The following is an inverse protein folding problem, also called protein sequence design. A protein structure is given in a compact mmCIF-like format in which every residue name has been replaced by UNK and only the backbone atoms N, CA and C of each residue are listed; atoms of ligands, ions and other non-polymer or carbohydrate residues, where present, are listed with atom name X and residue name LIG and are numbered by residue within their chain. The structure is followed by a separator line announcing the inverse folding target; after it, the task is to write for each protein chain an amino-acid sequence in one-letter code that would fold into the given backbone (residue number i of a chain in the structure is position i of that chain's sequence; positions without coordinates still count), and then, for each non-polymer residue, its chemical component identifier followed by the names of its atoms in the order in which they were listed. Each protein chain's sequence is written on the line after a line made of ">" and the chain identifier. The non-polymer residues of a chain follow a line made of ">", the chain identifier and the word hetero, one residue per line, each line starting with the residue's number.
data_IF_912706259768
#
_entry.id   IF_912706259768
#
_cell.length_a   1.000
_cell.length_b   1.000
_cell.length_c   1.000
_cell.angle_alpha   90.00
_cell.angle_beta   90.00
_cell.angle_gamma   90.00
#
_symmetry.space_group_name_H-M   'P 1'
#
loop_
_entity.id
_entity.type
_entity.pdbx_description
1 polymer ?
#
# COMPACT_ATOMS: atom_id res chain seq x y z
N UNK A 1 36.02 -10.45 6.00
CA UNK A 1 36.13 -11.83 5.84
C UNK A 1 36.07 -12.63 6.64
N UNK A 2 34.68 -13.15 7.59
CA UNK A 2 34.33 -14.12 8.60
C UNK A 2 34.13 -14.90 8.12
N UNK A 3 34.04 -15.90 8.19
CA UNK A 3 33.15 -17.17 7.89
C UNK A 3 32.57 -17.99 8.89
N UNK A 4 30.71 -18.10 9.02
CA UNK A 4 30.53 -18.64 9.89
C UNK A 4 29.97 -19.91 9.29
N UNK A 5 30.52 -20.68 10.09
CA UNK A 5 30.55 -22.42 10.04
C UNK A 5 28.99 -22.90 10.70
N UNK A 6 28.42 -23.60 10.02
CA UNK A 6 26.93 -24.13 11.00
C UNK A 6 27.06 -24.84 12.03
N UNK A 7 27.08 -24.74 13.12
CA UNK A 7 27.01 -25.88 14.42
C UNK A 7 25.97 -26.87 13.86
N UNK A 8 25.93 -27.98 13.69
CA UNK A 8 25.35 -29.15 13.61
C UNK A 8 24.44 -29.85 14.88
N UNK A 9 23.44 -29.79 15.64
CA UNK A 9 22.90 -30.53 16.96
C UNK A 9 22.09 -31.44 16.70
N UNK A 10 22.72 -32.68 16.32
CA UNK A 10 21.49 -33.75 16.07
C UNK A 10 21.07 -33.59 17.70
N UNK A 11 19.60 -33.67 17.65
CA UNK A 11 18.95 -34.21 18.85
C UNK A 11 18.02 -35.22 18.25
N UNK A 12 18.24 -36.33 18.42
CA UNK A 12 16.92 -37.51 18.14
C UNK A 12 16.08 -37.39 19.47
N UNK A 13 14.93 -37.87 18.60
CA UNK A 13 13.67 -37.53 19.37
C UNK A 13 13.38 -38.86 18.86
N UNK A 14 13.39 -39.46 20.38
CA UNK A 14 12.46 -40.82 20.52
C UNK A 14 10.85 -40.94 20.96
N UNK A 15 10.23 -41.20 19.26
CA UNK A 15 8.93 -40.81 19.66
C UNK A 15 8.30 -42.42 20.16
N UNK A 16 7.73 -42.76 21.19
CA UNK A 16 6.80 -43.91 22.11
C UNK A 16 5.51 -43.88 21.38
N UNK A 17 4.94 -44.39 20.50
CA UNK A 17 3.63 -44.79 20.15
C UNK A 17 2.64 -45.32 20.96
N UNK A 18 2.21 -44.82 21.55
CA UNK A 18 1.17 -44.92 22.66
C UNK A 18 -0.34 -45.02 21.31
N UNK A 19 -0.84 -46.61 21.12
CA UNK A 19 -1.90 -46.58 20.65
C UNK A 19 -3.28 -46.49 21.22
N UNK A 20 -3.97 -45.46 20.82
CA UNK A 20 -5.01 -44.64 21.50
C UNK A 20 -6.26 -45.36 20.57
N UNK A 21 -7.35 -46.19 21.21
CA UNK A 21 -7.95 -46.69 20.18
C UNK A 21 -9.26 -44.98 20.05
N UNK A 22 -9.38 -45.18 19.04
CA UNK A 22 -10.55 -43.75 18.08
C UNK A 22 -11.99 -44.61 18.77
N UNK A 23 -13.16 -44.04 19.49
CA UNK A 23 -14.01 -43.61 19.29
C UNK A 23 -14.18 -42.58 18.11
N UNK A 24 -14.91 -42.95 17.36
CA UNK A 24 -15.43 -42.16 15.99
C UNK A 24 -16.65 -41.33 16.91
N UNK A 25 -16.45 -39.90 17.52
CA UNK A 25 -17.87 -39.06 17.73
C UNK A 25 -17.61 -38.43 16.35
N UNK A 26 -18.94 -38.34 15.37
CA UNK A 26 -19.15 -38.18 14.57
C UNK A 26 -18.78 -36.20 14.47
N UNK A 27 -18.11 -36.11 13.52
CA UNK A 27 -17.75 -34.78 13.72
C UNK A 27 -19.02 -33.35 13.23
N UNK A 28 -18.77 -32.87 14.63
CA UNK A 28 -20.12 -32.06 14.61
C UNK A 28 -19.96 -30.96 13.47
N UNK A 29 -20.95 -30.77 12.74
CA UNK A 29 -20.95 -29.56 11.72
C UNK A 29 -20.62 -28.39 12.33
N UNK A 30 -19.07 -28.32 11.19
CA UNK A 30 -18.44 -26.99 12.00
C UNK A 30 -19.50 -25.65 11.59
N UNK A 31 -19.64 -24.97 12.87
CA UNK A 31 -20.58 -23.62 12.34
C UNK A 31 -19.94 -22.88 11.35
N UNK A 32 -20.65 -22.40 10.45
CA UNK A 32 -20.25 -21.48 9.37
C UNK A 32 -19.11 -20.67 9.83
N UNK A 33 -18.19 -20.47 9.00
CA UNK A 33 -17.28 -19.45 9.65
C UNK A 33 -18.12 -17.78 9.78
N UNK A 34 -17.56 -16.94 10.48
CA UNK A 34 -18.18 -15.74 10.69
C UNK A 34 -17.63 -14.97 9.73
N UNK A 35 -19.55 -14.55 8.91
CA UNK A 35 -19.35 -13.44 7.98
C UNK A 35 -19.07 -12.23 8.29
N UNK A 36 -17.78 -11.54 7.88
CA UNK A 36 -17.32 -10.37 7.83
C UNK A 36 -19.00 -9.58 6.13
N UNK A 37 -18.56 -8.31 6.72
CA UNK A 37 -19.57 -7.37 6.10
C UNK A 37 -18.96 -6.93 4.72
N UNK A 38 -17.61 -7.55 4.43
CA UNK A 38 -16.34 -6.80 3.20
C UNK A 38 -17.50 -7.84 2.48
N UNK A 39 -17.01 -7.00 1.03
CA UNK A 39 -18.23 -7.24 -0.66
C UNK A 39 -17.62 -8.85 -0.84
N UNK A 40 -16.50 -9.60 -0.18
CA UNK A 40 -16.87 -11.16 -0.21
C UNK A 40 -17.04 -12.05 0.99
N UNK A 41 -17.48 -11.24 1.99
CA UNK A 41 -17.58 -12.07 3.16
C UNK A 41 -16.39 -12.54 3.83
N UNK A 42 -15.44 -11.86 3.38
CA UNK A 42 -14.34 -12.89 4.02
C UNK A 42 -13.96 -11.25 5.44
N UNK A 43 -12.90 -11.94 5.83
CA UNK A 43 -11.82 -11.20 6.39
C UNK A 43 -11.01 -9.92 6.00
N UNK A 44 -11.06 -8.31 6.57
CA UNK A 44 -10.23 -7.29 5.88
C UNK A 44 -9.01 -7.80 6.37
N UNK A 45 -8.64 -7.31 4.97
CA UNK A 45 -6.95 -7.26 4.57
C UNK A 45 -6.09 -6.56 4.90
N UNK A 46 -4.86 -6.99 5.60
CA UNK A 46 -4.30 -5.80 5.98
C UNK A 46 -2.68 -5.36 5.11
N UNK A 47 -2.41 -4.17 4.75
CA UNK A 47 -1.97 -3.85 4.03
C UNK A 47 -0.69 -3.13 4.79
N UNK A 48 0.78 -3.55 4.73
CA UNK A 48 1.47 -3.18 6.03
C UNK A 48 1.95 -1.85 4.43
N UNK A 49 1.41 -0.85 5.04
CA UNK A 49 1.77 0.64 4.31
C UNK A 49 3.33 1.19 4.16
N UNK A 50 3.77 0.75 3.17
CA UNK A 50 5.10 1.35 3.43
C UNK A 50 6.49 0.20 4.23
N UNK A 51 5.54 -0.88 4.59
CA UNK A 51 6.07 -2.20 5.39
C UNK A 51 5.76 -2.09 6.68
N UNK A 52 6.19 -2.47 7.73
CA UNK A 52 6.38 -2.31 9.25
C UNK A 52 6.67 -0.55 9.54
N UNK A 53 6.21 0.44 9.07
CA UNK A 53 6.62 1.65 9.19
C UNK A 53 6.44 2.22 11.00
N UNK A 54 5.66 1.73 11.54
CA UNK A 54 5.77 2.17 13.03
C UNK A 54 6.99 1.64 13.42
N UNK A 55 8.22 0.94 13.73
CA UNK A 55 9.54 0.67 13.87
C UNK A 55 10.59 0.49 12.68
N UNK A 56 10.25 0.54 12.02
CA UNK A 56 11.61 0.64 10.82
C UNK A 56 11.57 1.36 9.80
N UNK A 57 12.07 1.52 9.43
CA UNK A 57 12.72 3.14 8.47
C UNK A 57 11.76 2.63 6.62
N UNK A 58 10.97 3.08 6.69
CA UNK A 58 9.48 3.12 5.55
C UNK A 58 10.53 2.32 4.38
N UNK A 59 9.97 1.66 3.53
CA UNK A 59 10.25 0.93 2.54
C UNK A 59 11.92 0.27 2.40
N UNK A 60 11.91 -0.03 3.67
CA UNK A 60 13.52 -1.06 3.93
C UNK A 60 12.79 -2.33 3.87
N UNK A 61 13.64 -2.75 3.51
CA UNK A 61 13.87 -4.50 3.65
C UNK A 61 13.61 -4.93 5.21
N UNK A 62 14.03 -4.57 6.22
CA UNK A 62 13.33 -4.46 7.54
C UNK A 62 12.47 -4.29 7.30
N UNK A 63 11.56 -3.11 6.87
CA UNK A 63 9.85 -3.01 7.38
C UNK A 63 9.19 -3.71 6.56
N UNK A 64 9.80 -4.33 5.43
CA UNK A 64 8.98 -5.38 4.54
C UNK A 64 9.10 -6.90 5.10
N UNK A 65 10.18 -7.28 5.54
CA UNK A 65 10.04 -8.53 6.01
C UNK A 65 9.39 -8.76 7.43
N UNK A 66 9.48 -7.66 8.37
CA UNK A 66 8.84 -7.31 9.57
C UNK A 66 7.28 -7.16 9.29
N UNK A 67 6.95 -6.41 8.65
CA UNK A 67 4.88 -6.35 8.12
C UNK A 67 4.65 -7.71 8.01
N UNK A 68 5.84 -8.79 6.86
CA UNK A 68 4.99 -9.84 7.09
C UNK A 68 4.65 -10.72 7.91
N UNK A 69 5.88 -10.54 9.03
CA UNK A 69 6.01 -11.59 10.15
C UNK A 69 5.02 -11.52 10.53
N UNK A 70 4.37 -10.11 11.34
CA UNK A 70 3.36 -9.29 11.92
C UNK A 70 1.43 -9.83 11.33
N UNK A 71 1.96 -10.14 10.27
CA UNK A 71 0.43 -10.57 9.95
C UNK A 71 -0.13 -9.65 8.63
N UNK A 72 0.78 -9.19 8.01
CA UNK A 72 0.13 -8.53 6.67
C UNK A 72 -0.21 -9.57 5.90
N UNK A 73 -1.74 -8.96 4.95
CA UNK A 73 -1.82 -9.37 3.61
C UNK A 73 -0.90 -8.97 2.81
N UNK A 74 -0.99 -7.69 2.74
CA UNK A 74 -0.44 -7.12 1.15
C UNK A 74 1.12 -6.39 1.85
N UNK A 75 1.86 -6.38 0.78
CA UNK A 75 2.94 -5.56 1.53
C UNK A 75 3.17 -4.34 0.03
N UNK A 76 2.94 -3.07 0.57
CA UNK A 76 3.21 -2.03 -0.36
C UNK A 76 4.55 -1.17 -0.40
N UNK A 77 4.85 -1.10 -1.62
CA UNK A 77 5.85 0.09 -2.04
C UNK A 77 5.16 1.07 -2.75
N UNK A 78 5.72 2.05 -2.95
CA UNK A 78 5.62 3.24 -3.57
C UNK A 78 7.01 3.18 -4.62
N UNK A 79 6.80 3.71 -6.16
CA UNK A 79 8.02 3.64 -7.05
C UNK A 79 7.87 4.90 -7.63
N UNK A 80 9.28 5.44 -7.84
CA UNK A 80 9.91 5.89 -8.64
C UNK A 80 10.85 6.14 -9.68
N UNK A 81 11.21 6.84 -10.90
CA UNK A 81 11.67 6.45 -11.63
C UNK A 81 13.44 6.98 -11.92
N UNK A 82 14.17 6.75 -11.88
CA UNK A 82 15.47 7.28 -11.58
C UNK A 82 16.05 8.12 -13.00
N UNK A 83 16.81 9.16 -13.16
CA UNK A 83 17.29 9.80 -14.46
C UNK A 83 17.58 8.59 -15.34
N UNK A 84 18.37 7.35 -15.09
CA UNK A 84 18.69 6.15 -15.72
C UNK A 84 17.92 5.34 -16.05
N UNK A 85 16.48 5.36 -15.80
CA UNK A 85 15.02 4.66 -16.16
C UNK A 85 15.03 3.44 -15.39
N UNK A 86 15.66 2.98 -13.83
CA UNK A 86 15.40 1.88 -12.87
C UNK A 86 14.60 2.71 -11.81
N UNK A 87 13.19 1.36 -11.68
CA UNK A 87 12.55 1.77 -10.55
C UNK A 87 12.72 1.37 -9.33
N UNK A 88 12.98 2.26 -8.35
CA UNK A 88 13.60 2.23 -7.25
C UNK A 88 11.77 2.55 -6.24
N UNK A 89 12.04 1.99 -5.01
CA UNK A 89 11.02 1.71 -3.88
C UNK A 89 11.62 3.14 -3.33
N UNK A 90 10.48 4.24 -3.47
CA UNK A 90 10.84 5.67 -2.46
C UNK A 90 9.15 6.58 -1.92
N UNK A 91 8.41 6.35 -1.14
CA UNK A 91 7.36 7.40 -0.77
C UNK A 91 7.62 8.74 -2.06
N UNK A 92 8.20 9.53 -1.48
CA UNK A 92 8.41 11.02 -1.55
C UNK A 92 9.38 11.07 -3.42
N UNK A 93 8.76 11.98 -4.04
CA UNK A 93 9.60 12.53 -5.53
C UNK A 93 11.15 12.89 -4.93
N UNK A 94 11.42 13.18 -3.46
CA UNK A 94 12.31 13.43 -3.05
C UNK A 94 13.15 13.05 -2.13
N UNK A 95 14.54 12.62 -1.56
CA UNK A 95 15.16 11.82 -0.92
C UNK A 95 15.64 12.96 0.26
N UNK A 96 15.39 13.76 0.87
CA UNK A 96 15.87 14.66 1.84
C UNK A 96 15.56 14.24 3.04
N UNK A 97 14.13 14.00 2.95
CA UNK A 97 13.65 13.74 4.55
C UNK A 97 13.87 11.95 5.35
N UNK A 98 13.76 11.24 4.19
CA UNK A 98 13.88 9.62 4.20
C UNK A 98 14.92 8.82 3.96
N UNK A 99 16.18 10.13 3.58
CA UNK A 99 17.43 9.41 3.49
C UNK A 99 18.77 10.60 4.51
N UNK A 100 19.73 9.52 3.90
CA UNK A 100 21.01 10.63 4.70
C UNK A 100 21.56 11.38 3.31
N UNK A 101 21.26 11.42 2.32
CA UNK A 101 21.95 11.96 1.22
C UNK A 101 22.55 13.55 1.74
N UNK A 102 21.79 14.44 2.32
CA UNK A 102 22.49 15.46 2.85
C UNK A 102 23.29 15.44 3.26
N UNK A 103 24.29 14.22 3.67
CA UNK A 103 25.64 13.85 4.36
C UNK A 103 26.46 13.17 3.33
N UNK A 104 26.30 13.42 2.15
CA UNK A 104 26.94 13.05 0.72
C UNK A 104 27.50 13.97 -0.01
N UNK A 105 28.78 14.41 -0.19
CA UNK A 105 28.60 15.74 -0.39
C UNK A 105 29.08 15.61 -1.93
N UNK A 106 29.38 14.54 -2.95
CA UNK A 106 29.56 14.29 -3.97
C UNK A 106 28.17 14.44 -4.59
N UNK A 107 26.67 14.15 -3.84
CA UNK A 107 25.13 14.43 -3.83
C UNK A 107 24.83 16.37 -3.54
N UNK A 108 25.50 16.56 -3.11
CA UNK A 108 25.29 18.04 -3.12
C UNK A 108 24.67 19.10 -4.06
N UNK A 109 25.41 18.89 -4.97
CA UNK A 109 25.55 20.19 -6.25
C UNK A 109 24.38 19.44 -7.39
N UNK A 110 23.75 18.47 -6.59
CA UNK A 110 22.26 17.67 -7.46
C UNK A 110 20.61 18.21 -6.97
N UNK A 111 21.18 19.11 -5.74
CA UNK A 111 20.23 20.26 -5.35
C UNK A 111 18.94 20.33 -6.82
N UNK A 112 17.81 20.47 -6.60
CA UNK A 112 17.33 21.34 -8.07
C UNK A 112 15.74 21.43 -7.38
N UNK A 113 14.92 22.57 -8.17
CA UNK A 113 13.50 23.08 -7.74
C UNK A 113 12.66 22.21 -9.00
N UNK A 114 11.82 21.60 -8.83
CA UNK A 114 10.99 20.79 -10.10
C UNK A 114 9.25 21.57 -9.35
N UNK A 115 8.49 21.79 -10.41
CA UNK A 115 7.09 21.67 -10.64
C UNK A 115 6.79 20.80 -11.41
N UNK A 116 5.76 19.96 -11.28
CA UNK A 116 4.95 18.75 -11.69
C UNK A 116 3.41 18.97 -11.49
N UNK A 117 2.38 18.67 -12.19
CA UNK A 117 1.14 18.73 -11.38
C UNK A 117 0.62 17.16 -10.49
N UNK A 118 0.37 17.46 -9.50
CA UNK A 118 0.55 16.55 -8.60
C UNK A 118 -0.91 15.80 -8.58
N UNK A 119 -1.05 14.89 -8.81
CA UNK A 119 -1.66 13.60 -9.30
C UNK A 119 -3.06 13.04 -7.47
N UNK A 120 -2.75 13.95 -6.75
CA UNK A 120 -3.60 13.92 -5.51
C UNK A 120 -4.93 15.04 -5.55
N UNK A 121 -4.36 16.15 -6.40
CA UNK A 121 -5.44 17.11 -6.49
C UNK A 121 -5.77 18.18 -7.61
N UNK A 122 -4.64 17.06 -8.86
CA UNK A 122 -4.42 17.71 -10.59
C UNK A 122 -3.69 19.44 -10.03
N UNK A 123 -3.38 19.64 -9.14
CA UNK A 123 -2.97 21.28 -9.12
C UNK A 123 -1.11 21.63 -9.62
N UNK A 124 -0.58 22.07 -9.92
CA UNK A 124 0.89 22.40 -9.66
C UNK A 124 1.28 22.36 -8.58
N UNK A 125 2.26 21.41 -8.30
CA UNK A 125 2.90 21.77 -7.33
C UNK A 125 4.50 21.53 -7.13
N UNK A 126 5.42 22.98 -6.45
CA UNK A 126 6.01 23.39 -6.65
C UNK A 126 7.24 22.67 -5.20
N UNK A 127 8.09 21.98 -5.51
CA UNK A 127 9.64 21.77 -4.35
C UNK A 127 10.86 22.37 -5.07
N UNK A 128 11.69 22.56 -3.84
CA UNK A 128 12.66 23.53 -4.00
C UNK A 128 13.67 23.31 -3.37
N UNK A 129 14.83 23.34 -3.76
CA UNK A 129 16.26 22.68 -2.91
C UNK A 129 16.11 21.30 -2.51
N UNK A 130 15.82 20.51 -3.46
CA UNK A 130 15.17 18.94 -2.77
C UNK A 130 16.47 18.50 -3.99
N UNK A 131 16.77 17.07 -3.41
CA UNK A 131 17.44 15.51 -4.31
C UNK A 131 15.95 14.99 -5.03
N UNK A 132 15.45 14.92 -6.06
CA UNK A 132 14.61 14.30 -6.79
C UNK A 132 15.05 13.10 -7.29
N UNK A 133 14.62 11.90 -6.83
CA UNK A 133 15.07 10.77 -7.39
C UNK A 133 14.87 10.57 -9.06
N UNK A 134 13.90 11.46 -10.27
CA UNK A 134 14.25 11.62 -11.24
C UNK A 134 15.79 12.25 -11.84
N UNK A 135 16.64 12.85 -10.94
CA UNK A 135 17.69 13.21 -11.04
C UNK A 135 18.84 12.57 -10.60
N UNK A 136 18.72 11.69 -9.95
CA UNK A 136 20.09 10.85 -9.89
C UNK A 136 19.62 9.47 -10.15
N UNK A 137 20.39 8.78 -11.03
CA UNK A 137 20.90 7.53 -11.07
C UNK A 137 21.08 6.60 -10.39
N UNK A 138 20.79 5.14 -10.67
CA UNK A 138 20.87 3.88 -9.71
C UNK A 138 22.07 3.81 -9.25
N UNK A 139 23.43 4.47 -9.71
CA UNK A 139 24.34 4.07 -8.79
C UNK A 139 24.39 5.17 -8.06
N UNK A 140 24.13 6.56 -7.90
CA UNK A 140 23.83 7.57 -6.88
C UNK A 140 22.88 7.06 -5.57
N UNK A 141 21.87 6.25 -6.33
CA UNK A 141 20.57 5.81 -5.17
C UNK A 141 21.87 5.03 -4.47
N UNK A 142 22.40 3.92 -4.70
CA UNK A 142 23.13 2.90 -4.15
C UNK A 142 24.09 3.55 -2.84
N UNK A 143 24.47 4.90 -2.58
CA UNK A 143 25.19 5.46 -2.03
C UNK A 143 24.59 5.43 -0.92
N UNK A 144 23.00 5.33 -1.14
CA UNK A 144 22.08 6.42 -0.10
C UNK A 144 21.89 5.28 1.26
N UNK A 145 21.26 5.96 2.14
CA UNK A 145 20.71 5.11 3.22
C UNK A 145 19.47 5.90 4.03
N UNK A 146 18.77 4.53 3.98
CA UNK A 146 17.17 5.28 4.80
C UNK A 146 16.89 5.37 5.81
N UNK A 147 16.61 6.31 6.05
CA UNK A 147 16.50 6.90 7.74
C UNK A 147 14.86 6.68 7.81
N UNK A 148 14.16 6.72 9.05
CA UNK A 148 13.09 7.14 9.84
C UNK A 148 12.49 8.22 9.07
N UNK A 149 11.44 8.68 8.75
CA UNK A 149 10.90 9.86 8.07
C UNK A 149 11.37 11.37 9.33
N UNK A 150 11.43 12.42 8.72
CA UNK A 150 12.07 13.14 9.90
C UNK A 150 10.77 13.56 10.71
N UNK A 151 9.60 13.80 10.11
CA UNK A 151 8.43 14.06 10.81
C UNK A 151 8.24 13.31 11.96
N UNK A 152 8.42 12.02 12.13
CA UNK A 152 7.99 10.73 12.99
C UNK A 152 9.55 10.78 14.06
N UNK A 153 9.46 11.51 14.93
CA UNK A 153 10.54 12.26 16.12
C UNK A 153 9.88 10.76 17.19
N UNK A 154 8.69 10.84 16.94
CA UNK A 154 8.72 9.72 18.11
C UNK A 154 8.42 7.88 17.87
N UNK A 155 8.94 7.88 16.71
CA UNK A 155 8.95 6.29 15.90
C UNK A 155 10.85 6.01 16.28
N UNK A 156 11.05 4.37 16.62
CA UNK A 156 12.34 4.40 16.61
C UNK A 156 13.26 4.85 15.37
N UNK A 157 14.37 5.29 15.91
CA UNK A 157 15.61 5.57 15.36
C UNK A 157 16.78 4.63 15.09
N UNK A 158 16.59 3.83 15.61
CA UNK A 158 18.09 3.10 15.84
C UNK A 158 19.02 2.15 14.58
N UNK A 159 17.57 2.29 13.43
CA UNK A 159 17.51 1.22 12.20
C UNK A 159 17.98 2.68 11.11
N UNK A 160 18.62 3.52 11.43
CA UNK A 160 18.67 4.81 10.70
C UNK A 160 20.08 4.66 10.22
N UNK A 161 20.06 4.34 8.70
CA UNK A 161 21.66 4.20 8.14
C UNK A 161 21.50 2.80 8.00
N UNK A 162 21.01 1.68 8.16
CA UNK A 162 21.34 0.30 8.31
C UNK A 162 20.74 -0.15 6.86
N UNK A 163 19.50 0.44 6.13
CA UNK A 163 19.37 -0.38 4.68
C UNK A 163 19.62 0.90 4.03
N UNK A 164 19.91 0.06 2.45
CA UNK A 164 19.84 1.17 1.29
C UNK A 164 18.61 0.59 0.58
N UNK A 165 18.30 1.97 -0.27
CA UNK A 165 17.12 1.76 -1.17
C UNK A 165 17.09 0.59 -2.09
N UNK A 166 15.86 0.44 -2.08
CA UNK A 166 15.57 -1.09 -3.35
C UNK A 166 15.21 -0.59 -4.26
N UNK A 167 15.46 -1.14 -5.35
CA UNK A 167 14.99 -1.63 -6.54
C UNK A 167 13.87 -2.31 -6.42
N UNK A 168 12.73 -1.76 -7.51
CA UNK A 168 11.35 -2.80 -7.51
C UNK A 168 11.54 -4.00 -7.99
N UNK A 169 12.69 -4.33 -8.53
CA UNK A 169 12.98 -5.81 -8.56
C UNK A 169 13.53 -6.44 -7.52
N UNK A 170 14.16 -5.66 -6.83
CA UNK A 170 14.77 -6.43 -5.33
C UNK A 170 13.57 -5.97 -4.47
N UNK A 171 12.46 -5.59 -4.13
CA UNK A 171 10.96 -5.15 -3.48
C UNK A 171 10.72 -6.74 -3.69
N UNK A 172 10.68 -7.03 -5.18
CA UNK A 172 9.57 -8.37 -5.80
C UNK A 172 10.33 -9.44 -5.18
N UNK A 173 11.77 -9.62 -5.18
CA UNK A 173 12.60 -10.77 -4.17
C UNK A 173 12.40 -10.63 -2.80
N UNK A 174 12.28 -9.68 -1.99
CA UNK A 174 11.95 -9.69 -1.15
C UNK A 174 10.28 -10.42 -0.46
N UNK A 175 9.55 -9.45 -1.52
CA UNK A 175 7.89 -10.43 -0.89
C UNK A 175 8.20 -12.03 -1.75
N UNK A 176 8.85 -12.30 -2.33
CA UNK A 176 9.35 -13.86 -2.70
C UNK A 176 9.64 -14.63 -1.88
N UNK A 177 10.79 -13.94 -1.25
CA UNK A 177 11.85 -14.70 -0.36
C UNK A 177 10.84 -15.16 1.22
N UNK A 178 10.10 -13.85 1.09
CA UNK A 178 9.51 -14.14 2.86
C UNK A 178 8.47 -14.95 2.37
N UNK A 179 7.52 -14.88 1.14
CA UNK A 179 6.90 -15.83 1.01
C UNK A 179 6.96 -17.75 1.41
N UNK A 180 8.41 -17.99 1.07
CA UNK A 180 9.42 -19.36 1.07
C UNK A 180 8.88 -19.39 2.59
N UNK A 181 10.24 -18.53 3.11
CA UNK A 181 10.75 -19.16 4.64
C UNK A 181 9.41 -18.75 5.44
N UNK A 182 8.11 -18.24 5.22
CA UNK A 182 6.54 -18.05 5.77
C UNK A 182 5.61 -19.15 5.51
N UNK A 183 5.99 -19.54 4.18
CA UNK A 183 5.44 -21.00 4.09
C UNK A 183 3.69 -20.45 3.65
N UNK A 184 3.33 -18.97 3.28
CA UNK A 184 2.30 -18.08 2.60
C UNK A 184 2.41 -17.11 1.79
N UNK A 185 1.38 -17.27 0.57
CA UNK A 185 1.45 -15.93 -0.10
C UNK A 185 1.26 -15.05 0.66
N UNK A 186 2.05 -13.98 -0.20
CA UNK A 186 1.58 -12.26 0.05
C UNK A 186 1.38 -11.61 -0.86
N UNK A 187 0.11 -10.75 -0.76
CA UNK A 187 -0.09 -9.72 -1.80
C UNK A 187 1.07 -8.63 -2.42
N UNK A 188 1.15 -8.07 -3.61
CA UNK A 188 1.63 -6.66 -3.59
C UNK A 188 0.75 -5.99 -4.06
N UNK A 189 0.76 -4.46 -3.70
CA UNK A 189 0.16 -3.80 -3.85
C UNK A 189 0.75 -2.49 -4.46
N UNK A 190 1.97 -2.10 -5.80
CA UNK A 190 3.07 -1.29 -6.04
C UNK A 190 1.75 0.24 -6.48
N UNK A 191 2.20 1.46 -6.01
CA UNK A 191 1.86 2.28 -6.30
C UNK A 191 2.49 3.38 -7.21
N UNK A 192 2.00 3.82 -8.36
CA UNK A 192 2.74 4.75 -9.48
C UNK A 192 2.64 6.17 -8.58
N UNK A 193 3.73 6.79 -8.49
CA UNK A 193 3.84 8.10 -7.67
C UNK A 193 3.72 8.99 -8.86
N UNK A 194 3.29 10.06 -9.07
CA UNK A 194 3.54 11.17 -9.72
C UNK A 194 3.77 11.06 -11.45
N UNK A 195 3.46 10.51 -12.38
CA UNK A 195 3.35 9.87 -13.42
C UNK A 195 3.53 10.63 -14.09
N UNK A 196 2.89 11.78 -14.16
CA UNK A 196 3.55 13.35 -14.67
C UNK A 196 4.66 13.73 -14.66
N UNK A 197 5.43 13.70 -13.20
CA UNK A 197 7.16 13.99 -13.35
C UNK A 197 7.96 13.13 -14.22
N UNK A 198 7.75 11.36 -13.84
CA UNK A 198 8.79 10.66 -13.70
C UNK A 198 8.68 10.72 -15.76
N UNK A 199 6.72 10.79 -16.20
CA UNK A 199 7.35 10.48 -17.71
C UNK A 199 7.95 11.53 -18.62
N UNK A 200 8.24 13.03 -18.08
CA UNK A 200 8.61 14.31 -18.51
C UNK A 200 10.44 13.89 -19.16
N UNK A 201 10.03 14.16 -20.39
CA UNK A 201 11.75 13.63 -20.88
C UNK A 201 12.22 12.51 -21.25
N UNK A 202 11.24 11.24 -21.23
CA UNK A 202 11.57 10.10 -21.49
C UNK A 202 11.20 10.07 -23.10
N UNK A 203 11.72 8.78 -23.26
CA UNK A 203 11.43 8.49 -24.95
C UNK A 203 10.43 8.62 -25.65
N UNK A 204 9.07 8.54 -24.60
CA UNK A 204 7.70 8.76 -24.86
C UNK A 204 6.77 8.34 -24.16
N UNK A 205 6.12 8.83 -23.93
CA UNK A 205 4.62 8.95 -23.09
C UNK A 205 4.29 7.59 -22.88
N UNK A 206 4.00 7.30 -21.01
CA UNK A 206 4.20 6.23 -20.26
C UNK A 206 5.24 5.26 -20.46
N UNK A 207 6.54 5.78 -19.90
CA UNK A 207 7.51 5.38 -20.16
C UNK A 207 7.62 4.32 -18.63
N UNK A 208 6.97 5.18 -17.67
CA UNK A 208 6.97 5.09 -16.20
C UNK A 208 6.56 3.55 -16.15
N UNK A 209 4.67 3.77 -16.53
CA UNK A 209 3.77 2.48 -16.49
C UNK A 209 4.05 1.39 -17.25
N UNK A 210 4.75 1.32 -18.40
CA UNK A 210 5.46 0.48 -19.22
C UNK A 210 6.43 -0.09 -18.37
N UNK A 211 7.37 0.45 -17.96
CA UNK A 211 8.29 -0.17 -16.89
C UNK A 211 8.29 -0.53 -15.66
N UNK A 212 6.96 -0.35 -15.12
CA UNK A 212 6.30 -0.86 -13.99
C UNK A 212 5.69 -2.27 -14.34
N UNK A 213 4.95 -2.31 -15.56
CA UNK A 213 4.02 -3.45 -16.02
C UNK A 213 4.96 -4.72 -16.21
N UNK A 214 6.11 -4.25 -17.18
CA UNK A 214 7.30 -5.11 -17.41
C UNK A 214 7.56 -5.78 -16.35
N UNK A 215 8.04 -5.10 -15.20
CA UNK A 215 9.06 -5.42 -14.28
C UNK A 215 8.07 -6.69 -13.90
N UNK A 216 6.57 -6.44 -13.08
CA UNK A 216 5.71 -6.85 -12.47
C UNK A 216 5.59 -8.45 -13.29
N UNK A 217 5.06 -8.15 -14.89
CA UNK A 217 4.84 -9.09 -15.78
C UNK A 217 6.20 -10.67 -15.31
N UNK A 218 7.59 -9.69 -16.02
CA UNK A 218 9.03 -10.39 -15.96
C UNK A 218 9.15 -11.24 -14.72
N UNK A 219 8.23 -10.70 -13.41
CA UNK A 219 8.47 -11.32 -12.03
C UNK A 219 7.54 -12.47 -11.85
N UNK A 220 6.38 -12.85 -12.63
CA UNK A 220 5.30 -13.68 -12.80
C UNK A 220 3.63 -12.70 -11.96
N UNK A 221 4.04 -11.83 -11.76
CA UNK A 221 2.56 -11.31 -10.81
C UNK A 221 1.81 -10.53 -11.78
N UNK A 222 1.78 -10.31 -13.05
CA UNK A 222 1.48 -9.82 -14.13
C UNK A 222 1.14 -10.56 -15.24
N UNK A 223 -0.39 -10.59 -16.31
CA UNK A 223 -0.17 -11.28 -17.36
C UNK A 223 -0.29 -9.62 -18.50
N UNK A 224 -0.10 -9.14 -19.38
CA UNK A 224 0.02 -8.25 -20.50
C UNK A 224 -0.97 -8.68 -21.13
N UNK A 225 -2.48 -8.20 -21.17
CA UNK A 225 -3.24 -7.88 -22.35
C UNK A 225 -3.34 -7.29 -23.39
N UNK A 226 -2.75 -6.39 -23.66
CA UNK A 226 -2.64 -5.60 -24.63
C UNK A 226 -1.18 -5.11 -24.91
N UNK A 227 -0.56 -4.35 -26.14
CA UNK A 227 0.51 -4.35 -26.79
C UNK A 227 1.03 -2.96 -25.68
N UNK A 228 1.89 -3.00 -24.91
CA UNK A 228 3.36 -2.10 -24.72
C UNK A 228 4.51 -2.03 -25.40
N UNK A 229 4.72 -0.95 -24.81
CA UNK A 229 6.32 -0.25 -25.74
C UNK A 229 7.33 -1.26 -24.85
N UNK A 230 8.11 -2.39 -25.78
CA UNK A 230 9.07 -3.44 -24.81
C UNK A 230 10.29 -3.09 -25.14
N UNK A 231 10.54 -2.02 -25.87
CA UNK A 231 11.83 -1.50 -26.05
C UNK A 231 12.56 -0.83 -24.91
N UNK A 232 12.12 -1.40 -23.89
CA UNK A 232 13.60 -0.82 -22.36
C UNK A 232 14.08 -2.06 -21.89
N UNK A 233 15.12 -1.96 -21.82
CA UNK A 233 15.99 -2.13 -21.10
C UNK A 233 15.89 -2.96 -19.76
N UNK A 234 15.18 -4.12 -19.56
CA UNK A 234 15.13 -4.31 -18.07
C UNK A 234 16.66 -4.93 -17.68
N UNK A 235 17.27 -4.67 -16.83
CA UNK A 235 18.00 -5.36 -16.06
C UNK A 235 17.83 -6.75 -15.52
N UNK A 236 17.68 -7.63 -16.80
CA UNK A 236 17.96 -9.20 -16.41
C UNK A 236 18.11 -9.89 -15.57
N UNK A 237 19.94 -9.23 -15.06
CA UNK A 237 20.68 -9.69 -14.46
C UNK A 237 20.56 -10.03 -12.94
N UNK A 238 19.59 -9.43 -12.41
CA UNK A 238 18.89 -9.82 -11.01
C UNK A 238 17.95 -10.93 -11.32
N UNK A 239 17.43 -11.05 -12.51
CA UNK A 239 16.85 -12.11 -12.40
C UNK A 239 16.99 -13.59 -13.25
N UNK A 240 18.21 -13.74 -13.35
CA UNK A 240 18.83 -14.91 -14.03
C UNK A 240 19.09 -15.80 -12.72
N UNK A 241 19.31 -15.09 -11.46
CA UNK A 241 19.92 -15.83 -10.29
C UNK A 241 18.62 -16.55 -9.66
N UNK A 242 17.25 -15.93 -9.91
CA UNK A 242 15.90 -16.58 -9.49
C UNK A 242 15.65 -17.96 -9.98
N UNK A 243 15.91 -18.96 -9.26
CA UNK A 243 15.08 -20.21 -9.87
C UNK A 243 13.39 -19.60 -9.38
N UNK A 244 12.96 -20.26 -10.81
CA UNK A 244 11.61 -20.51 -11.09
C UNK A 244 10.65 -21.00 -9.37
N UNK A 245 9.98 -20.16 -8.77
CA UNK A 245 8.94 -20.58 -7.86
C UNK A 245 8.29 -21.50 -8.54
N UNK A 246 7.43 -22.81 -7.76
CA UNK A 246 6.45 -23.52 -8.59
C UNK A 246 5.18 -22.58 -8.61
N UNK A 247 4.34 -22.25 -9.66
CA UNK A 247 3.48 -21.27 -9.61
C UNK A 247 2.31 -21.34 -8.48
N UNK A 248 2.54 -22.12 -7.59
CA UNK A 248 1.80 -22.16 -6.52
C UNK A 248 1.74 -20.95 -5.29
N UNK A 249 3.03 -19.92 -5.75
CA UNK A 249 3.38 -19.65 -4.55
C UNK A 249 3.54 -17.90 -4.38
N UNK A 250 3.16 -17.32 -5.41
CA UNK A 250 2.77 -16.00 -5.59
C UNK A 250 1.32 -15.56 -5.43
N UNK A 251 1.45 -14.60 -4.52
CA UNK A 251 0.09 -14.45 -3.63
C UNK A 251 -0.44 -13.07 -5.11
N UNK A 252 -2.11 -12.07 -4.66
CA UNK A 252 -2.41 -11.35 -5.57
C UNK A 252 -1.46 -10.48 -5.63
N UNK A 253 -1.77 -9.38 -6.95
CA UNK A 253 -1.00 -8.07 -7.27
C UNK A 253 -2.26 -7.31 -7.78
N UNK A 254 -2.06 -6.19 -7.16
CA UNK A 254 -2.96 -5.00 -7.36
C UNK A 254 -2.03 -3.95 -7.67
N UNK A 255 -2.13 -3.18 -8.73
CA UNK A 255 -1.90 -1.41 -9.32
C UNK A 255 -2.27 -0.58 -8.15
N UNK A 256 -2.04 0.51 -7.57
CA UNK A 256 -2.48 2.04 -7.78
C UNK A 256 -1.85 3.07 -7.87
N UNK A 257 -2.50 4.18 -7.89
CA UNK A 257 -1.99 5.19 -8.46
C UNK A 257 -2.74 6.48 -8.25
N UNK A 258 -2.76 7.78 -7.76
CA UNK A 258 -3.59 8.76 -7.59
C UNK A 258 -4.13 9.67 -9.00
N UNK A 259 -2.79 8.96 -10.15
CA UNK A 259 -3.16 9.46 -11.26
C UNK A 259 -4.16 8.42 -12.17
N UNK A 260 -5.40 9.02 -12.32
CA UNK A 260 -6.70 8.47 -13.17
C UNK A 260 -6.31 7.73 -14.56
N UNK A 261 -5.44 8.51 -15.36
CA UNK A 261 -5.19 8.23 -16.89
C UNK A 261 -4.30 6.64 -16.63
N UNK A 262 -3.31 6.98 -15.50
CA UNK A 262 -2.32 6.10 -15.21
C UNK A 262 -3.21 4.73 -15.09
N UNK A 263 -3.65 4.75 -14.02
CA UNK A 263 -4.77 3.74 -13.34
C UNK A 263 -5.78 3.20 -14.49
N UNK A 264 -6.31 3.74 -15.31
CA UNK A 264 -6.88 3.21 -16.40
C UNK A 264 -5.95 2.78 -17.76
N UNK A 265 -5.01 3.14 -17.66
CA UNK A 265 -3.90 2.45 -18.61
C UNK A 265 -3.60 1.23 -18.29
N UNK A 266 -3.26 1.23 -16.65
CA UNK A 266 -2.89 -0.10 -15.94
C UNK A 266 -3.81 -1.00 -16.23
N UNK A 267 -5.37 -0.85 -15.90
CA UNK A 267 -6.13 -1.52 -16.22
C UNK A 267 -6.61 -2.42 -17.43
N UNK A 268 -6.21 -1.43 -18.71
CA UNK A 268 -6.84 -1.71 -20.00
C UNK A 268 -5.29 -2.60 -20.30
N UNK A 269 -4.35 -2.45 -19.95
CA UNK A 269 -2.86 -3.12 -20.14
C UNK A 269 -2.52 -4.27 -19.74
N UNK A 270 -3.12 -4.56 -18.45
CA UNK A 270 -2.44 -5.97 -17.51
C UNK A 270 -3.82 -6.39 -17.22
N UNK A 271 -3.66 -7.81 -16.57
CA UNK A 271 -5.15 -8.69 -15.67
C UNK A 271 -4.74 -8.26 -14.58
N UNK A 272 -4.28 -7.32 -13.87
CA UNK A 272 -3.91 -6.71 -12.60
C UNK A 272 -4.96 -6.05 -12.49
N UNK A 273 -5.71 -6.27 -11.23
CA UNK A 273 -6.56 -5.40 -10.47
C UNK A 273 -6.03 -4.12 -10.26
N UNK A 274 -7.00 -2.99 -10.58
CA UNK A 274 -6.68 -1.96 -9.86
C UNK A 274 -7.34 -0.63 -9.09
N UNK A 275 -6.43 -0.22 -8.08
CA UNK A 275 -7.05 0.66 -6.86
C UNK A 275 -7.00 2.08 -7.75
N UNK A 276 -8.00 2.49 -7.77
CA UNK A 276 -8.39 4.12 -7.94
C UNK A 276 -7.91 4.81 -6.43
N UNK A 277 -6.71 5.62 -6.32
CA UNK A 277 -6.51 6.36 -4.99
C UNK A 277 -6.85 7.64 -5.55
N UNK A 278 -7.86 8.03 -4.07
CA UNK A 278 -8.63 9.50 -4.36
C UNK A 278 -8.56 9.94 -3.09
N UNK A 279 -8.27 11.37 -3.23
CA UNK A 279 -8.71 12.28 -1.79
C UNK A 279 -9.10 13.54 -2.20
N UNK A 280 -8.83 14.34 -3.31
CA UNK A 280 -9.11 15.43 -3.54
C UNK A 280 -9.68 16.17 -4.80
N UNK A 281 -10.91 14.51 -5.12
CA UNK A 281 -11.57 14.59 -6.20
C UNK A 281 -12.93 14.73 -5.83
N UNK A 282 -14.03 15.81 -5.77
CA UNK A 282 -15.20 16.01 -5.75
C UNK A 282 -16.22 14.64 -5.88
N UNK A 283 -16.13 14.92 -7.45
CA UNK A 283 -17.06 14.09 -7.69
C UNK A 283 -16.83 12.45 -7.97
N UNK A 284 -15.45 11.69 -7.50
CA UNK A 284 -15.46 10.26 -7.17
C UNK A 284 -16.53 9.87 -5.91
N UNK A 285 -17.00 10.48 -5.24
CA UNK A 285 -18.08 10.76 -4.00
C UNK A 285 -19.14 10.61 -3.99
N UNK A 286 -19.82 10.71 -5.30
CA UNK A 286 -20.79 10.54 -5.76
C UNK A 286 -21.19 9.30 -6.66
N UNK A 287 -22.67 9.33 -6.67
CA UNK A 287 -23.07 7.84 -7.31
C UNK A 287 -22.60 7.62 -8.56
N UNK A 288 -22.81 8.87 -9.74
CA UNK A 288 -22.14 8.66 -11.17
C UNK A 288 -20.68 8.62 -10.99
N UNK A 289 -20.15 9.08 -9.70
CA UNK A 289 -18.80 9.13 -9.68
C UNK A 289 -18.17 7.26 -9.61
N UNK A 290 -18.46 6.90 -8.43
CA UNK A 290 -18.23 5.12 -8.42
C UNK A 290 -19.26 4.54 -9.61
N UNK A 291 -19.79 4.61 -10.64
CA UNK A 291 -20.18 4.19 -11.67
C UNK A 291 -19.26 4.59 -12.84
N UNK A 292 -18.32 5.51 -12.41
CA UNK A 292 -17.00 5.83 -13.23
C UNK A 292 -16.07 5.29 -13.14
N UNK A 293 -16.06 4.90 -11.88
CA UNK A 293 -14.67 4.46 -10.98
C UNK A 293 -15.30 2.86 -11.18
N UNK A 294 -16.07 2.03 -11.58
CA UNK A 294 -16.13 1.35 -11.60
C UNK A 294 -15.69 0.27 -13.22
N UNK A 295 -15.73 1.34 -14.16
CA UNK A 295 -15.31 1.13 -15.50
C UNK A 295 -13.98 0.61 -15.99
N UNK A 296 -13.29 0.93 -14.42
CA UNK A 296 -11.87 0.33 -14.61
C UNK A 296 -11.01 0.09 -12.83
N UNK A 297 -11.85 0.68 -12.40
CA UNK A 297 -10.99 0.35 -11.03
C UNK A 297 -11.89 -0.99 -10.64
N UNK A 298 -11.02 -2.04 -9.57
CA UNK A 298 -12.05 -2.72 -8.30
C UNK A 298 -11.82 -2.24 -7.23
N UNK A 299 -10.77 -1.44 -6.46
CA UNK A 299 -11.06 -0.89 -5.52
C UNK A 299 -10.30 1.07 -5.49
N UNK A 300 -11.53 1.32 -4.97
CA UNK A 300 -11.18 2.32 -4.36
C UNK A 300 -11.12 2.74 -3.06
N UNK A 301 -9.86 3.66 -3.41
CA UNK A 301 -9.08 3.50 -1.92
C UNK A 301 -8.89 5.27 -1.79
N UNK A 302 -9.44 5.68 -0.64
CA UNK A 302 -9.00 7.09 -0.01
C UNK A 302 -8.87 7.33 1.76
N UNK A 303 -8.91 8.69 1.60
CA UNK A 303 -8.89 9.05 3.66
C UNK A 303 -9.68 8.47 4.29
N UNK A 304 -9.56 8.12 5.47
CA UNK A 304 -10.14 7.40 6.22
C UNK A 304 -11.49 8.52 7.00
N UNK A 305 -10.83 9.89 7.43
CA UNK A 305 -11.44 10.57 6.99
C UNK A 305 -12.74 10.87 6.71
N UNK A 306 -12.70 10.61 5.45
CA UNK A 306 -13.97 10.70 4.38
C UNK A 306 -15.61 9.42 4.70
N UNK A 307 -14.94 8.47 5.47
CA UNK A 307 -15.70 7.64 5.98
C UNK A 307 -16.15 7.81 7.58
N UNK A 308 -15.58 8.82 8.36
CA UNK A 308 -15.96 9.56 9.97
C UNK A 308 -16.78 10.70 9.60
N UNK A 309 -16.20 11.65 8.86
CA UNK A 309 -16.43 13.03 8.57
C UNK A 309 -17.92 13.56 7.31
N UNK A 310 -17.61 12.42 6.46
CA UNK A 310 -18.24 12.72 4.86
C UNK A 310 -17.04 13.29 4.05
N UNK A 311 -17.53 13.16 2.30
CA UNK A 311 -16.64 13.37 1.59
C UNK A 311 -16.78 15.18 1.89
N UNK A 312 -18.45 15.96 2.03
CA UNK A 312 -18.72 17.17 2.11
C UNK A 312 -17.71 18.15 2.91
N UNK A 313 -17.24 17.62 4.44
CA UNK A 313 -16.92 17.69 5.37
C UNK A 313 -15.27 17.92 4.83
N UNK A 314 -15.03 16.88 4.75
CA UNK A 314 -13.67 16.51 4.31
C UNK A 314 -13.05 17.30 3.35
N UNK A 315 -13.65 17.51 1.96
CA UNK A 315 -13.00 18.14 0.85
C UNK A 315 -12.96 19.57 1.18
N UNK A 316 -13.95 20.41 2.43
CA UNK A 316 -13.82 22.14 2.88
C UNK A 316 -12.61 21.80 3.63
N UNK A 317 -12.54 20.88 4.43
CA UNK A 317 -11.54 21.49 5.47
C UNK A 317 -10.41 21.69 4.64
N UNK A 318 -10.06 20.92 3.58
CA UNK A 318 -8.91 20.97 2.62
C UNK A 318 -8.91 21.71 1.67
N UNK A 319 -10.10 22.91 2.19
CA UNK A 319 -10.17 24.09 0.55
C UNK A 319 -10.53 23.60 -0.82
N UNK A 320 -11.09 22.24 -0.63
CA UNK A 320 -11.49 21.87 -2.11
C UNK A 320 -12.56 22.70 -2.92
N UNK A 321 -12.26 23.34 -3.51
CA UNK A 321 -14.07 23.59 -4.45
C UNK A 321 -14.57 22.51 -5.55
N UNK A 322 -15.78 23.17 -5.62
CA UNK A 322 -16.68 22.13 -6.70
C UNK A 322 -17.89 22.89 -7.30
N UNK A 323 -18.56 22.94 -8.08
CA UNK A 323 -19.51 23.37 -8.39
C UNK A 323 -20.74 22.64 -8.01
N UNK A 324 -21.32 22.82 -7.19
CA UNK A 324 -22.76 22.33 -6.60
C UNK A 324 -23.32 21.62 -7.26
N UNK A 325 -24.13 22.31 -8.64
CA UNK A 325 -24.69 21.52 -9.61
C UNK A 325 -24.11 20.14 -10.21
N UNK A 326 -22.71 20.48 -10.65
CA UNK A 326 -22.45 19.62 -11.04
C UNK A 326 -22.65 18.04 -10.42
N UNK A 327 -22.56 18.55 -9.06
CA UNK A 327 -21.93 17.24 -7.43
C UNK A 327 -23.72 16.98 -7.73
N UNK A 328 -25.02 17.51 -7.92
CA UNK A 328 -26.39 17.45 -7.64
C UNK A 328 -26.39 16.43 -8.85
N UNK A 329 -26.33 16.74 -10.27
CA UNK A 329 -26.68 16.20 -11.71
C UNK A 329 -25.32 14.76 -11.12
N UNK A 330 -24.71 14.66 -10.48
CA UNK A 330 -24.11 13.55 -10.03
C UNK A 330 -24.58 12.68 -9.41
N UNK A 331 -25.77 13.21 -8.80
CA UNK A 331 -26.25 12.20 -7.60
C UNK A 331 -26.33 13.10 -5.88
N UNK A 332 -25.48 13.85 -5.86
CA UNK A 332 -25.04 14.35 -5.08
C UNK A 332 -23.46 13.68 -4.00
N UNK A 333 -23.04 14.24 -2.81
CA UNK A 333 -22.31 13.36 -1.64
C UNK A 333 -22.78 12.21 -1.48
N UNK A 334 -21.96 11.27 -1.30
CA UNK A 334 -22.87 9.83 -0.39
C UNK A 334 -22.45 9.97 1.05
N UNK A 335 -23.56 9.79 1.48
CA UNK A 335 -22.50 9.53 3.20
C UNK A 335 -22.12 8.85 3.36
N UNK A 336 -21.28 8.74 4.75
CA UNK A 336 -20.67 8.38 5.19
C UNK A 336 -20.69 6.50 5.30
N UNK A 337 -21.53 6.40 6.22
CA UNK A 337 -22.43 4.97 6.19
C UNK A 337 -22.94 4.35 5.09
N UNK A 338 -23.18 5.18 4.28
CA UNK A 338 -23.54 4.75 2.81
C UNK A 338 -22.57 4.52 1.68
N UNK A 339 -20.85 4.91 2.06
CA UNK A 339 -20.01 4.81 1.23
C UNK A 339 -19.72 3.48 0.72
N UNK A 340 -19.55 2.66 1.84
CA UNK A 340 -18.97 0.78 1.65
C UNK A 340 -20.58 0.62 1.04
N UNK A 341 -21.60 0.43 1.22
CA UNK A 341 -22.91 0.10 0.53
C UNK A 341 -23.18 -0.14 -1.05
N UNK A 342 -22.63 1.80 -1.39
CA UNK A 342 -22.90 1.71 -2.75
C UNK A 342 -21.62 1.84 -3.82
N UNK A 343 -20.14 1.36 -2.70
CA UNK A 343 -19.24 0.84 -3.77
C UNK A 343 -19.52 -0.37 -3.75
N UNK A 344 -19.97 -1.23 -3.43
CA UNK A 344 -20.37 -2.60 -2.94
C UNK A 344 -21.40 -3.11 -4.22
N UNK A 345 -22.07 -2.25 -4.02
CA UNK A 345 -23.03 -2.58 -4.58
C UNK A 345 -22.77 -2.40 -6.54
N UNK A 346 -21.79 -1.69 -6.58
CA UNK A 346 -20.78 -1.34 -7.84
C UNK A 346 -19.95 -2.44 -8.25
N UNK A 347 -19.54 -3.62 -6.94
CA UNK A 347 -18.44 -4.52 -6.90
C UNK A 347 -17.05 -4.09 -6.96
N UNK A 348 -17.14 -2.52 -6.42
CA UNK A 348 -15.93 -1.68 -5.82
C UNK A 348 -15.72 -2.16 -4.39
N UNK A 349 -14.38 -2.67 -4.45
CA UNK A 349 -13.73 -3.34 -2.87
C UNK A 349 -13.41 -1.41 -2.57
N UNK A 350 -13.26 -1.65 -0.77
CA UNK A 350 -13.07 -0.22 -0.47
C UNK A 350 -12.01 -0.56 0.29
N UNK A 351 -11.22 0.23 0.54
CA UNK A 351 -9.56 0.19 1.34
C UNK A 351 -9.11 1.78 1.70
N UNK A 352 -9.43 1.98 2.94
CA UNK A 352 -8.93 3.37 4.33
C UNK A 352 -7.44 3.49 4.32
N UNK A 353 -7.04 4.75 4.30
CA UNK A 353 -5.65 4.77 4.39
C UNK A 353 -5.85 6.52 5.56
N UNK A 354 -5.01 6.50 6.04
CA UNK A 354 -3.62 5.52 6.58
C UNK A 354 -4.15 5.26 8.07
N UNK A 355 -4.38 4.34 8.68
CA UNK A 355 -4.46 3.53 10.15
C UNK A 355 -2.74 3.81 10.77
N UNK A 356 -2.23 5.11 11.03
CA UNK A 356 -1.11 5.57 12.05
C UNK A 356 -0.91 5.05 13.53
N UNK A 357 0.07 4.67 13.64
CA UNK A 357 0.46 4.57 15.56
C UNK A 357 0.08 5.62 16.40
N UNK A 358 -0.10 6.71 15.61
CA UNK A 358 -0.71 7.71 16.84
C UNK A 358 -2.25 7.98 17.13
N UNK A 359 -2.48 8.57 17.93
CA UNK A 359 -3.24 9.20 18.53
C UNK A 359 -3.40 10.47 17.54
N UNK A 360 -2.39 10.99 17.30
CA UNK A 360 -2.53 12.34 17.04
C UNK A 360 -2.95 12.18 15.05
N UNK A 361 -2.81 11.31 14.53
CA UNK A 361 -3.61 10.97 13.27
C UNK A 361 -4.65 10.22 12.85
N UNK A 362 -5.64 10.33 14.14
CA UNK A 362 -7.20 10.31 13.96
C UNK A 362 -7.61 11.09 12.80
N UNK A 363 -8.66 10.86 12.43
CA UNK A 363 -9.62 11.53 11.21
C UNK A 363 -9.71 12.83 12.18
N UNK A 364 -9.41 13.82 11.37
CA UNK A 364 -9.61 15.17 11.67
C UNK A 364 -10.00 16.27 12.47
N UNK A 365 -11.45 15.44 12.21
CA UNK A 365 -12.96 15.85 12.89
C UNK A 365 -13.06 15.34 14.09
N UNK A 366 -12.22 14.78 14.60
CA UNK A 366 -11.93 13.99 15.98
C UNK A 366 -11.10 14.37 16.71
N UNK A 367 -10.13 15.30 16.56
CA UNK A 367 -8.88 15.43 16.97
C UNK A 367 -9.55 16.97 17.55
N UNK A 368 -10.09 18.01 16.90
CA UNK A 368 -10.87 18.64 17.98
C UNK A 368 -11.84 18.91 18.98
N UNK A 369 -11.34 19.15 19.65
CA UNK A 369 -12.74 18.85 21.05
C UNK A 369 -13.90 19.74 21.08
N UNK A 370 -13.58 20.60 20.36
CA UNK A 370 -14.14 22.33 20.49
C UNK A 370 -15.05 21.98 18.99
N UNK A 371 -14.60 21.15 18.28
CA UNK A 371 -15.66 20.92 16.74
C UNK A 371 -17.08 21.02 17.15
N UNK A 372 -18.08 21.94 16.17
CA UNK A 372 -19.19 21.93 16.53
C UNK A 372 -19.81 21.03 16.15
N UNK A 373 -19.16 19.99 14.40
CA UNK A 373 -19.70 19.40 13.93
C UNK A 373 -18.49 17.63 13.89
N UNK A 374 -19.13 17.27 15.28
CA UNK A 374 -18.34 16.16 15.83
C UNK A 374 -19.36 14.94 14.90
N UNK A 375 -18.86 14.20 14.04
CA UNK A 375 -19.21 12.91 13.48
C UNK A 375 -19.75 12.35 15.15
N UNK A 376 -21.16 12.00 14.25
CA UNK A 376 -21.80 11.02 15.20
C UNK A 376 -20.36 9.94 15.56
N UNK A 377 -19.14 9.42 15.32
CA UNK A 377 -18.05 8.60 15.46
C UNK A 377 -17.00 9.22 15.70
N UNK A 378 -16.58 9.31 16.99
CA UNK A 378 -15.13 9.85 17.07
C UNK A 378 -14.34 8.27 17.73
N UNK A 379 -13.60 7.61 17.07
CA UNK A 379 -12.78 6.88 18.39
C UNK A 379 -12.17 7.08 19.33
N UNK A 380 -11.72 6.74 20.27
CA UNK A 380 -11.06 7.20 21.66
C UNK A 380 -9.86 6.33 22.08
N UNK A 381 -10.13 5.35 21.07
CA UNK A 381 -8.71 4.36 20.77
C UNK A 381 -8.50 3.82 19.14
N UNK A 382 -6.94 3.38 19.22
CA UNK A 382 -7.26 2.50 18.18
C UNK A 382 -8.04 1.39 18.19
N UNK A 383 -8.28 0.67 18.88
CA UNK A 383 -9.41 -0.73 19.01
C UNK A 383 -10.30 0.22 18.64
N UNK A 384 -11.32 1.13 19.00
CA UNK A 384 -12.66 1.52 18.46
C UNK A 384 -12.33 2.32 17.12
N UNK A 385 -11.34 2.37 16.19
CA UNK A 385 -10.79 3.00 15.08
C UNK A 385 -11.35 1.88 14.31
N UNK A 386 -10.06 0.78 14.21
CA UNK A 386 -10.60 -0.16 13.69
C UNK A 386 -11.64 -1.47 13.44
N UNK A 387 -11.95 -1.43 14.50
CA UNK A 387 -13.51 -1.67 14.95
C UNK A 387 -14.44 -1.55 14.45
N UNK A 388 -14.61 0.18 14.40
CA UNK A 388 -15.60 0.88 13.55
C UNK A 388 -15.61 0.25 11.77
N UNK A 389 -14.22 0.50 11.68
CA UNK A 389 -13.65 0.17 10.16
C UNK A 389 -14.08 -1.49 9.51
N UNK A 390 -14.31 -2.45 10.47
CA UNK A 390 -14.37 -3.65 10.39
C UNK A 390 -16.03 -3.86 9.96
N UNK A 391 -16.69 -3.24 11.34
CA UNK A 391 -17.79 -3.21 11.38
C UNK A 391 -18.69 -2.75 10.13
N UNK A 392 -18.06 -1.47 9.15
CA UNK A 392 -18.22 -1.24 8.15
C UNK A 392 -18.20 -2.18 7.02
N UNK A 393 -17.31 -2.94 7.24
CA UNK A 393 -17.07 -3.75 5.91
C UNK A 393 -15.90 -3.34 5.09
N UNK A 394 -15.15 -2.22 5.03
CA UNK A 394 -14.30 -2.21 4.31
C UNK A 394 -13.14 -3.10 4.38
N UNK A 395 -12.69 -3.70 2.97
CA UNK A 395 -12.26 -5.12 2.38
C UNK A 395 -10.73 -5.22 2.61
N UNK A 396 -10.21 -4.18 3.09
CA UNK A 396 -8.48 -3.41 3.01
C UNK A 396 -8.39 -2.79 3.86
N UNK A 397 -7.30 -1.96 4.85
CA UNK A 397 -6.93 -1.08 5.94
C UNK A 397 -5.08 -0.79 5.17
N UNK A 398 -5.04 0.15 4.69
CA UNK A 398 -3.84 0.29 5.00
C UNK A 398 -3.17 0.91 6.49
N UNK A 399 -2.08 0.30 7.15
CA UNK A 399 -1.84 0.02 8.22
C UNK A 399 -0.43 0.27 8.46
N UNK A 400 0.00 0.96 9.52
CA UNK A 400 1.46 1.34 9.92
C UNK A 400 2.26 0.03 11.18
N UNK A 401 1.27 -0.24 11.65
CA UNK A 401 1.12 -1.06 13.09
C UNK A 401 0.57 -2.42 13.16
N UNK A 402 1.31 -3.35 12.26
CA UNK A 402 0.94 -3.91 12.07
C UNK A 402 0.42 -5.62 13.00
N UNK A 403 1.23 -5.44 14.28
CA UNK A 403 0.96 -6.53 14.76
C UNK A 403 -0.01 -5.84 15.86
N UNK A 404 -0.48 -4.39 16.28
CA UNK A 404 -1.44 -3.85 16.56
C UNK A 404 -2.59 -4.71 15.54
N UNK A 405 -3.15 -4.10 14.43
CA UNK A 405 -4.20 -4.12 13.73
C UNK A 405 -4.06 -5.95 13.45
N UNK A 406 -3.41 -6.51 13.38
CA UNK A 406 -3.17 -8.25 13.20
C UNK A 406 -4.22 -8.70 14.61
N UNK A 407 -3.44 -8.07 15.92
CA UNK A 407 -4.61 -8.70 16.75
C UNK A 407 -5.62 -8.10 16.99
N UNK A 408 -5.63 -6.93 16.36
CA UNK A 408 -7.03 -6.23 17.14
C UNK A 408 -8.10 -7.04 16.04
N UNK A 409 -7.60 -7.59 14.98
CA UNK A 409 -8.26 -8.18 13.79
C UNK A 409 -8.65 -9.93 14.72
N UNK A 410 -7.55 -10.25 14.92
CA UNK A 410 -8.19 -11.56 15.51
C UNK A 410 -9.32 -11.57 16.73
N UNK A 411 -8.73 -10.18 17.34
CA UNK A 411 -10.30 -10.40 18.57
C UNK A 411 -11.19 -9.64 17.73
N UNK A 412 -11.32 -9.16 16.77
CA UNK A 412 -12.67 -9.00 15.88
C UNK A 412 -13.27 -9.92 15.63
N UNK A 413 -12.71 -11.11 14.90
CA UNK A 413 -13.01 -12.30 13.90
C UNK A 413 -13.94 -13.37 15.55
N UNK A 414 -13.19 -13.41 16.38
CA UNK A 414 -13.46 -14.14 17.47
C UNK A 414 -14.90 -13.62 18.41
N UNK A 415 -15.23 -12.43 18.22
CA UNK A 415 -16.50 -11.82 18.86
C UNK A 415 -17.61 -12.25 18.07
N UNK A 416 -16.96 -12.13 16.48
CA UNK A 416 -17.68 -12.36 15.40
C UNK A 416 -18.26 -13.70 15.76
N UNK A 417 -17.43 -14.83 15.73
CA UNK A 417 -17.76 -16.65 16.07
C UNK A 417 -18.51 -16.72 17.86
N UNK A 418 -18.79 -15.76 18.30
CA UNK A 418 -19.48 -16.47 19.07
C UNK A 418 -20.63 -15.57 19.25
N UNK A 419 -20.73 -14.60 18.28
CA UNK A 419 -22.25 -14.19 17.95
C UNK A 419 -22.83 -14.65 17.29
N UNK A 420 -22.67 -15.77 16.34
CA UNK A 420 -22.54 -16.73 15.13
C UNK A 420 -23.27 -18.16 16.02
#
# INVERSE_FOLDING_TARGET
>A
MRIWSPISSTASLVVAATTASTSSTPLGSASPAPKWNTLSGKTTRLIGHRGEKAFMPEHSLGSYWQAALEGADYIEPDLGLTKDGHLIVNHNEYLGGTTNIAHIPELAHLKSNKTWVYDVDGREKTVYNEWFVADLTLEQIRMLRINQASEYTWRPQHFNGYFGILTFEEYLQVVRNVTIELGRPFGVIPELKSPTLYNRGRPYDRYFEDRAILTLEHYGWANITRWINRDQHIDLRLSAKLRPLGAAVLGPSVWQSFDMDSARYLAQHTDVPVVALVEQLPWAFTPAGLDRLAGFAKILSTWKDIFVAGPEAYLRHYNITWDEKDIEQMGGFIAPKDLVREAHSRGIELSPYTFYDSRQDMAYICQDDNAESKSEFCPKSKAEELFYFFDMGVDYMFVENIVEASTLRLQYDNQLAQAA
#
